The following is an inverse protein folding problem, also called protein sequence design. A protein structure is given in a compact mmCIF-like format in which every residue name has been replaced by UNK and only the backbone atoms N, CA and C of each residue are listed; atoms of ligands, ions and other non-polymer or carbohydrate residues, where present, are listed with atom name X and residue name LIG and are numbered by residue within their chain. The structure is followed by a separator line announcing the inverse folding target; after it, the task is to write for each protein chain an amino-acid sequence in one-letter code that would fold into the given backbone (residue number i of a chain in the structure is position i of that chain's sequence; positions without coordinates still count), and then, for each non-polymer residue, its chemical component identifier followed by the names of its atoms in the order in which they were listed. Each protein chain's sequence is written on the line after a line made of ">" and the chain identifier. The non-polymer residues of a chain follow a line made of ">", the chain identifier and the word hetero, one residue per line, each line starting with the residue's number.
data_IF_546373675944
#
_entry.id   IF_546373675944
#
_cell.length_a   1.000
_cell.length_b   1.000
_cell.length_c   1.000
_cell.angle_alpha   90.00
_cell.angle_beta   90.00
_cell.angle_gamma   90.00
#
_symmetry.space_group_name_H-M   'P 1'
#
loop_
_entity.id
_entity.type
_entity.pdbx_description
1 polymer ?
#
# COMPACT_ATOMS: atom_id res chain seq x y z
N UNK A 1 40.60 -0.25 -41.80
CA UNK A 1 39.86 -0.70 -41.26
C UNK A 1 39.89 -0.09 -39.74
N UNK A 2 40.95 0.96 -38.85
CA UNK A 2 41.06 1.27 -37.74
C UNK A 2 40.02 2.63 -37.64
N UNK A 3 40.30 3.52 -38.50
CA UNK A 3 39.32 4.91 -37.81
C UNK A 3 38.15 5.12 -37.90
N UNK A 4 37.33 4.35 -38.18
CA UNK A 4 35.96 4.00 -38.37
C UNK A 4 35.61 3.45 -37.28
N UNK A 5 36.30 2.51 -37.08
CA UNK A 5 36.18 1.58 -35.59
C UNK A 5 36.40 2.52 -34.50
N UNK A 6 36.91 3.26 -34.47
CA UNK A 6 37.16 3.98 -32.97
C UNK A 6 36.40 5.46 -33.54
N UNK A 7 36.05 6.01 -34.36
CA UNK A 7 35.12 6.94 -34.57
C UNK A 7 33.39 6.20 -33.80
N UNK A 8 33.43 4.92 -34.08
CA UNK A 8 32.09 4.43 -33.93
C UNK A 8 32.22 3.84 -32.14
N UNK A 9 33.69 3.54 -32.00
CA UNK A 9 33.58 3.40 -30.56
C UNK A 9 33.49 4.40 -29.59
N UNK A 10 33.50 5.65 -29.84
CA UNK A 10 33.35 6.81 -29.40
C UNK A 10 32.47 7.36 -29.19
N UNK A 11 31.65 7.47 -30.32
CA UNK A 11 30.09 7.71 -30.12
C UNK A 11 29.30 7.00 -29.73
N UNK A 12 29.73 5.64 -29.35
CA UNK A 12 28.97 4.73 -28.73
C UNK A 12 29.28 5.01 -27.22
N UNK A 13 30.41 5.34 -26.81
CA UNK A 13 31.09 5.95 -25.39
C UNK A 13 30.09 7.33 -25.06
N UNK A 14 30.25 8.20 -25.69
CA UNK A 14 29.29 9.55 -25.86
C UNK A 14 27.73 9.04 -25.84
N UNK A 15 27.21 7.98 -26.37
CA UNK A 15 26.00 7.73 -26.59
C UNK A 15 25.73 7.22 -24.70
N UNK A 16 26.47 6.55 -24.61
CA UNK A 16 26.45 5.30 -22.76
C UNK A 16 26.36 6.79 -21.92
N UNK A 17 27.29 8.09 -22.35
CA UNK A 17 27.26 8.99 -21.44
C UNK A 17 25.96 9.67 -21.09
N UNK A 18 25.75 9.99 -22.20
CA UNK A 18 24.31 10.97 -22.07
C UNK A 18 23.08 10.43 -21.75
N UNK A 19 22.77 8.60 -22.29
CA UNK A 19 22.17 7.91 -21.53
C UNK A 19 22.19 7.82 -20.22
N UNK A 20 23.43 7.79 -19.57
CA UNK A 20 23.88 7.82 -17.71
C UNK A 20 23.12 9.62 -17.32
N UNK A 21 23.86 9.96 -18.05
CA UNK A 21 23.45 11.53 -17.59
C UNK A 21 21.67 11.66 -17.33
N UNK A 22 21.16 10.94 -18.71
CA UNK A 22 19.74 11.40 -18.87
C UNK A 22 18.50 10.57 -17.69
N UNK A 23 19.56 8.74 -17.54
CA UNK A 23 18.55 8.17 -16.38
C UNK A 23 19.07 8.40 -15.33
N UNK A 24 19.97 8.70 -15.02
CA UNK A 24 20.83 9.08 -13.37
C UNK A 24 20.26 10.04 -12.97
N UNK A 25 19.69 11.28 -13.56
CA UNK A 25 20.21 12.68 -13.08
C UNK A 25 17.88 12.89 -13.75
N UNK A 26 18.49 13.75 -15.10
CA UNK A 26 17.24 14.21 -15.36
C UNK A 26 15.84 13.69 -15.39
N UNK A 27 15.37 11.94 -15.30
CA UNK A 27 14.79 11.50 -15.19
C UNK A 27 14.47 11.43 -13.91
N UNK A 28 14.84 10.96 -12.58
CA UNK A 28 14.70 10.93 -11.25
C UNK A 28 14.56 12.57 -10.54
N UNK A 29 14.83 13.65 -11.43
CA UNK A 29 14.78 14.80 -10.47
C UNK A 29 13.42 15.12 -11.22
N UNK A 30 13.05 14.89 -12.61
CA UNK A 30 11.85 15.02 -13.23
C UNK A 30 10.39 14.52 -12.51
N UNK A 31 10.87 13.14 -12.18
CA UNK A 31 10.08 12.25 -11.76
C UNK A 31 9.68 12.65 -10.08
N UNK A 32 10.56 13.40 -9.03
CA UNK A 32 10.71 13.90 -8.13
C UNK A 32 9.36 14.94 -7.89
N UNK A 33 9.95 16.57 -9.39
CA UNK A 33 9.65 16.89 -9.72
C UNK A 33 7.96 17.32 -9.66
N UNK A 34 7.66 16.44 -10.21
CA UNK A 34 6.36 16.33 -10.89
C UNK A 34 5.30 15.15 -10.06
N UNK A 35 5.98 14.27 -9.28
CA UNK A 35 5.27 13.65 -8.04
C UNK A 35 5.26 14.78 -6.89
N UNK A 36 5.97 15.42 -6.25
CA UNK A 36 5.57 16.49 -5.22
C UNK A 36 4.69 17.75 -5.45
N UNK A 37 5.13 18.36 -7.03
CA UNK A 37 3.98 19.08 -7.41
C UNK A 37 2.73 18.65 -7.64
N UNK A 38 2.46 17.18 -7.94
CA UNK A 38 1.45 16.82 -8.43
C UNK A 38 0.68 16.58 -6.96
N UNK A 39 1.38 16.46 -6.07
CA UNK A 39 0.97 15.96 -4.34
C UNK A 39 0.13 17.56 -3.70
N UNK A 40 1.01 17.85 -4.19
CA UNK A 40 0.78 19.72 -3.85
C UNK A 40 -0.39 20.26 -4.19
N UNK A 41 -0.60 20.30 -5.45
CA UNK A 41 -1.40 20.71 -6.14
C UNK A 41 -3.11 19.82 -5.59
N UNK A 42 -2.94 18.35 -5.53
CA UNK A 42 -4.19 17.42 -5.14
C UNK A 42 -4.54 17.75 -3.90
N UNK A 43 -3.67 18.67 -2.63
CA UNK A 43 -3.33 18.78 -1.21
C UNK A 43 -4.54 20.23 -1.62
N UNK A 44 -3.83 20.82 -2.28
CA UNK A 44 -4.68 22.21 -2.27
C UNK A 44 -6.04 22.52 -3.19
N UNK A 45 -6.59 21.36 -3.97
CA UNK A 45 -7.56 21.10 -4.55
C UNK A 45 -8.54 20.70 -3.51
N UNK A 46 -7.93 19.72 -2.20
CA UNK A 46 -8.89 18.93 -1.75
C UNK A 46 -9.22 20.06 -0.51
N UNK A 47 -8.15 21.08 -0.26
CA UNK A 47 -8.07 21.69 0.78
C UNK A 47 -9.15 23.41 0.25
N UNK A 48 -9.44 23.39 -0.81
CA UNK A 48 -10.15 24.08 -1.11
C UNK A 48 -11.90 23.85 -1.40
N UNK A 49 -11.98 22.36 -1.31
CA UNK A 49 -13.36 21.82 -0.87
C UNK A 49 -13.78 22.24 0.15
N UNK A 50 -15.12 22.92 0.15
CA UNK A 50 -16.10 22.54 1.44
C UNK A 50 -16.25 21.76 2.28
N UNK A 51 -16.04 21.29 3.35
CA UNK A 51 -15.75 20.16 4.01
C UNK A 51 -17.80 20.30 4.75
N UNK A 52 -18.62 18.74 4.32
CA UNK A 52 -19.47 19.01 4.64
C UNK A 52 -19.83 18.53 6.23
N UNK A 53 -20.83 18.64 6.76
CA UNK A 53 -20.78 17.75 8.56
C UNK A 53 -19.99 17.21 8.85
N UNK A 54 -19.61 17.29 10.44
CA UNK A 54 -18.83 15.99 10.72
C UNK A 54 -20.00 14.84 11.09
N UNK A 55 -20.01 13.86 10.32
CA UNK A 55 -21.16 12.88 10.81
C UNK A 55 -20.31 11.76 10.82
N UNK A 56 -20.03 11.65 12.24
CA UNK A 56 -19.11 10.04 12.37
C UNK A 56 -19.58 8.83 12.79
N UNK A 57 -19.53 7.74 11.64
CA UNK A 57 -19.94 6.69 11.56
C UNK A 57 -19.86 5.63 12.91
N UNK A 58 -20.92 5.98 13.69
CA UNK A 58 -21.39 4.97 14.56
C UNK A 58 -21.60 3.32 14.62
N UNK A 59 -20.27 2.41 14.71
CA UNK A 59 -20.60 1.30 14.96
C UNK A 59 -20.71 0.55 16.37
N UNK A 60 -21.86 1.04 17.04
CA UNK A 60 -21.96 0.07 18.23
C UNK A 60 -22.49 0.91 19.19
N UNK A 61 -23.31 0.45 20.74
CA UNK A 61 -23.44 1.32 21.55
C UNK A 61 -23.20 2.39 21.71
N UNK A 62 -23.33 3.98 21.57
CA UNK A 62 -23.28 5.02 22.58
C UNK A 62 -23.25 5.36 23.81
N UNK A 63 -22.90 5.97 24.35
CA UNK A 63 -22.56 6.53 25.81
C UNK A 63 -24.08 6.67 26.38
N UNK A 64 -24.88 6.14 27.00
CA UNK A 64 -26.26 6.91 26.88
C UNK A 64 -26.33 6.63 28.42
N UNK A 65 -27.22 5.80 28.73
CA UNK A 65 -27.92 5.70 30.37
C UNK A 65 -26.78 4.77 31.40
N UNK A 66 -26.54 5.17 32.36
CA UNK A 66 -25.46 4.42 33.23
C UNK A 66 -25.61 2.95 33.36
N UNK A 67 -26.50 2.14 32.77
CA UNK A 67 -27.47 0.84 33.07
C UNK A 67 -27.10 0.26 31.90
N UNK A 68 -26.81 1.18 30.60
CA UNK A 68 -26.86 0.30 28.92
C UNK A 68 -25.32 0.83 28.70
N UNK A 69 -25.15 -0.52 28.58
CA UNK A 69 -23.44 -1.29 28.27
C UNK A 69 -22.71 -0.31 27.05
N UNK A 70 -22.00 0.48 26.78
CA UNK A 70 -21.47 1.50 26.03
C UNK A 70 -20.24 0.40 25.79
N UNK A 71 -20.48 0.41 24.00
CA UNK A 71 -19.37 -0.18 23.09
C UNK A 71 -17.97 1.20 23.29
N UNK A 72 -17.14 0.91 23.95
CA UNK A 72 -16.35 1.47 24.13
C UNK A 72 -14.81 2.14 22.79
N UNK A 73 -15.18 1.03 22.09
CA UNK A 73 -14.13 0.77 20.69
C UNK A 73 -14.90 1.14 20.02
N UNK A 74 -16.19 0.78 19.85
CA UNK A 74 -16.54 1.16 18.26
C UNK A 74 -17.34 2.15 18.19
N UNK A 75 -17.48 3.10 19.54
CA UNK A 75 -18.41 3.86 19.80
C UNK A 75 -17.56 5.20 21.11
N UNK A 76 -16.44 5.63 20.75
CA UNK A 76 -15.61 6.42 22.01
C UNK A 76 -15.95 6.82 22.61
N UNK A 77 -16.06 7.51 23.80
CA UNK A 77 -16.33 8.68 24.39
C UNK A 77 -15.52 9.34 25.04
N UNK A 78 -14.29 8.70 25.03
CA UNK A 78 -12.82 9.23 25.07
C UNK A 78 -11.45 9.28 24.85
N UNK A 79 -10.98 10.79 24.19
CA UNK A 79 -9.75 10.69 23.77
C UNK A 79 -9.37 8.67 23.58
N UNK A 80 -8.98 8.39 24.22
CA UNK A 80 -8.36 7.04 24.78
C UNK A 80 -8.60 6.03 24.03
N UNK A 81 -9.76 6.43 23.91
CA UNK A 81 -10.97 5.52 22.84
C UNK A 81 -11.10 5.56 21.54
N UNK A 82 -10.71 6.88 21.13
CA UNK A 82 -10.77 7.67 19.88
C UNK A 82 -9.34 6.91 19.41
N UNK A 83 -8.32 7.04 20.14
CA UNK A 83 -7.02 6.76 19.89
C UNK A 83 -6.72 5.26 19.69
N UNK A 84 -7.49 4.27 20.37
CA UNK A 84 -7.32 2.64 20.63
C UNK A 84 -8.36 2.08 18.86
N UNK A 85 -9.32 2.60 18.95
CA UNK A 85 -10.20 3.03 17.69
C UNK A 85 -9.14 2.94 16.25
N UNK A 86 -8.69 4.21 16.40
CA UNK A 86 -7.88 4.57 14.86
C UNK A 86 -7.10 3.71 15.15
N UNK A 87 -6.25 3.34 16.27
CA UNK A 87 -5.05 2.28 15.69
C UNK A 87 -5.13 1.10 15.42
N UNK A 88 -6.70 0.27 16.00
CA UNK A 88 -6.96 -1.14 15.17
C UNK A 88 -7.62 -0.60 13.91
N UNK A 89 -7.85 0.46 13.63
CA UNK A 89 -8.54 0.53 12.14
C UNK A 89 -7.36 0.75 10.80
N UNK A 90 -5.97 1.79 11.33
CA UNK A 90 -5.05 1.93 10.57
C UNK A 90 -4.22 0.59 10.50
N UNK A 91 -4.03 -0.13 11.72
CA UNK A 91 -3.06 -1.31 11.81
C UNK A 91 -3.58 -2.42 11.59
N UNK A 92 -4.90 -2.93 11.78
CA UNK A 92 -5.52 -4.12 11.55
C UNK A 92 -6.77 -4.26 10.98
N UNK A 93 -6.94 -3.09 10.00
CA UNK A 93 -8.32 -2.70 9.21
C UNK A 93 -9.56 -3.39 9.65
N UNK A 94 -9.65 -3.06 11.22
CA UNK A 94 -10.88 -3.91 12.04
C UNK A 94 -12.05 -3.58 11.55
N UNK A 95 -12.61 -2.99 10.70
CA UNK A 95 -13.90 -2.53 10.20
C UNK A 95 -13.81 -3.28 8.72
N UNK A 96 -13.03 -3.29 8.17
CA UNK A 96 -12.86 -4.25 7.02
C UNK A 96 -13.13 -5.65 7.30
N UNK A 97 -12.59 -6.33 8.77
CA UNK A 97 -12.78 -7.75 9.20
C UNK A 97 -14.46 -7.98 9.71
N UNK A 98 -14.80 -6.78 10.20
CA UNK A 98 -16.19 -6.96 10.43
C UNK A 98 -17.28 -7.07 9.13
N UNK A 99 -16.65 -6.61 8.09
CA UNK A 99 -17.54 -6.65 6.56
C UNK A 99 -18.43 -7.72 6.17
N UNK A 100 -19.28 -8.03 6.34
CA UNK A 100 -20.67 -9.20 6.05
C UNK A 100 -21.00 -8.45 4.92
N UNK A 101 -21.43 -9.17 4.03
CA UNK A 101 -21.82 -8.78 2.38
C UNK A 101 -23.08 -9.22 2.39
N UNK A 102 -23.90 -8.87 2.88
CA UNK A 102 -25.46 -9.68 2.32
C UNK A 102 -25.71 -9.75 1.12
N UNK A 103 -25.62 -10.70 0.34
CA UNK A 103 -26.07 -11.54 -1.27
C UNK A 103 -26.79 -12.37 -1.03
N UNK A 104 -27.97 -12.20 -2.33
CA UNK A 104 -28.60 -13.10 -2.39
C UNK A 104 -28.33 -13.86 -3.72
N UNK A 105 -28.75 -15.38 -2.83
CA UNK A 105 -28.63 -16.74 -3.71
C UNK A 105 -29.51 -16.40 -4.65
N UNK A 106 -29.33 -16.74 -6.07
CA UNK A 106 -30.66 -16.54 -7.32
C UNK A 106 -30.90 -17.39 -7.51
N UNK A 107 -31.19 -18.46 -6.61
CA UNK A 107 -31.98 -20.16 -6.64
C UNK A 107 -32.92 -20.37 -5.79
N UNK A 108 -32.55 -19.42 -4.38
CA UNK A 108 -33.40 -19.73 -3.35
C UNK A 108 -33.79 -17.97 -3.02
N UNK A 109 -33.70 -17.46 -3.39
CA UNK A 109 -33.75 -16.06 -2.48
C UNK A 109 -33.29 -15.68 -0.65
N UNK A 110 -32.12 -16.65 -0.61
CA UNK A 110 -31.83 -16.67 0.63
C UNK A 110 -30.48 -15.30 0.50
N UNK A 111 -30.97 -14.45 1.66
CA UNK A 111 -29.71 -13.36 2.20
C UNK A 111 -28.75 -14.28 2.74
N UNK A 112 -27.67 -14.86 2.36
CA UNK A 112 -25.97 -15.41 2.45
C UNK A 112 -25.24 -14.10 2.72
N UNK A 113 -24.70 -14.18 4.11
CA UNK A 113 -23.77 -13.51 4.29
C UNK A 113 -22.23 -13.71 4.06
N UNK A 114 -21.54 -13.47 2.87
CA UNK A 114 -20.22 -13.68 2.65
C UNK A 114 -19.62 -12.54 3.21
N UNK A 115 -18.61 -12.82 3.87
CA UNK A 115 -17.37 -12.88 4.65
C UNK A 115 -16.06 -11.79 3.99
N UNK A 116 -15.74 -10.57 4.01
CA UNK A 116 -14.46 -10.45 3.24
C UNK A 116 -13.20 -10.63 4.03
N UNK A 117 -13.18 -12.04 4.85
CA UNK A 117 -12.06 -12.15 5.21
C UNK A 117 -10.66 -12.52 4.79
N UNK A 118 -10.71 -12.70 3.48
CA UNK A 118 -9.49 -13.12 2.78
C UNK A 118 -8.98 -11.28 2.04
N UNK A 119 -10.16 -10.70 1.83
CA UNK A 119 -9.92 -9.61 1.05
C UNK A 119 -9.00 -8.81 2.73
N UNK A 120 -9.60 -9.20 3.55
CA UNK A 120 -9.05 -8.82 4.78
C UNK A 120 -7.49 -9.37 5.18
N UNK A 121 -7.69 -10.49 5.49
CA UNK A 121 -5.98 -10.81 5.39
C UNK A 121 -5.17 -10.36 4.37
N UNK A 122 -5.46 -10.38 2.87
CA UNK A 122 -4.71 -9.99 1.60
C UNK A 122 -4.12 -8.78 1.98
N UNK A 123 -5.13 -7.48 2.25
CA UNK A 123 -4.72 -6.57 2.69
C UNK A 123 -3.80 -5.86 3.46
N UNK A 124 -4.10 -6.76 5.01
CA UNK A 124 -3.24 -6.47 5.72
C UNK A 124 -1.67 -7.55 5.27
N UNK A 125 -1.90 -8.36 4.95
CA UNK A 125 -0.72 -8.46 4.29
C UNK A 125 0.49 -7.94 3.65
N UNK A 126 -0.25 -7.21 2.06
CA UNK A 126 0.19 -6.08 1.61
C UNK A 126 0.52 -5.18 2.50
N UNK A 127 -0.11 -4.32 3.24
CA UNK A 127 0.64 -3.15 3.64
C UNK A 127 1.77 -3.51 5.11
N UNK A 128 1.30 -4.31 5.46
CA UNK A 128 2.57 -5.25 6.53
C UNK A 128 3.76 -5.18 5.60
N UNK A 129 3.39 -5.96 4.55
CA UNK A 129 4.95 -6.27 4.05
C UNK A 129 5.59 -5.14 3.35
N UNK A 130 4.98 -4.30 2.77
CA UNK A 130 4.91 -2.93 1.70
C UNK A 130 5.75 -2.12 3.25
N UNK A 131 5.19 -1.92 4.37
CA UNK A 131 5.39 -1.24 5.60
C UNK A 131 6.80 -1.49 6.11
N UNK A 132 7.18 -2.89 6.25
CA UNK A 132 8.77 -3.51 6.79
C UNK A 132 9.38 -3.08 5.44
N UNK A 133 9.41 -3.14 4.06
CA UNK A 133 10.31 -2.88 2.86
C UNK A 133 10.30 -1.51 2.94
N UNK A 134 9.69 -0.79 2.78
CA UNK A 134 9.79 0.35 3.09
C UNK A 134 10.15 1.11 4.20
N UNK A 135 10.87 0.75 5.65
CA UNK A 135 11.23 1.00 6.67
C UNK A 135 12.66 0.36 6.31
N UNK A 136 13.01 -1.02 5.98
CA UNK A 136 14.07 -1.12 5.34
C UNK A 136 14.90 -0.60 4.45
N UNK A 137 14.17 -0.05 3.19
CA UNK A 137 14.92 0.67 2.41
C UNK A 137 15.38 2.08 2.81
N UNK A 138 15.17 2.47 4.19
CA UNK A 138 15.41 3.48 4.48
C UNK A 138 16.34 3.44 4.85
N UNK A 139 17.49 2.57 5.37
CA UNK A 139 18.97 1.87 5.59
C UNK A 139 19.80 2.84 3.88
N UNK A 140 19.20 2.70 2.96
CA UNK A 140 19.99 3.51 1.67
C UNK A 140 19.90 4.76 1.80
N UNK A 141 19.43 5.48 2.59
CA UNK A 141 19.60 7.23 2.67
C UNK A 141 19.85 7.89 4.12
N UNK A 142 19.97 7.22 5.12
CA UNK A 142 21.05 7.14 6.22
C UNK A 142 21.86 6.46 6.96
N UNK A 143 23.55 7.13 6.97
CA UNK A 143 24.11 6.50 7.24
C UNK A 143 24.87 8.12 8.68
N UNK A 144 24.39 7.11 10.10
CA UNK A 144 24.26 5.75 10.57
C UNK A 144 23.37 5.26 10.47
N UNK A 145 23.10 3.82 10.08
CA UNK A 145 21.59 3.01 10.15
C UNK A 145 20.96 3.15 11.42
N UNK A 146 19.91 3.44 11.79
CA UNK A 146 18.97 3.03 13.03
C UNK A 146 19.05 1.83 13.30
N UNK A 147 19.08 1.64 14.65
CA UNK A 147 19.21 0.20 15.58
C UNK A 147 17.27 -0.19 15.22
N UNK A 148 16.79 0.21 15.12
CA UNK A 148 15.42 -0.60 14.75
C UNK A 148 15.03 -1.01 13.44
N UNK A 149 16.00 -0.40 12.67
CA UNK A 149 15.79 -1.02 10.86
C UNK A 149 16.77 -2.22 10.85
N UNK A 150 17.75 -2.45 11.78
CA UNK A 150 18.41 -3.67 11.87
C UNK A 150 18.05 -4.79 12.23
N UNK A 151 16.90 -4.69 13.40
CA UNK A 151 16.14 -5.48 14.20
C UNK A 151 14.94 -5.56 13.37
N UNK A 152 14.15 -4.97 12.73
CA UNK A 152 13.46 -5.50 11.48
C UNK A 152 14.63 -6.54 10.49
N UNK A 153 15.46 -5.90 10.17
CA UNK A 153 16.26 -6.66 8.59
C UNK A 153 16.03 -8.28 9.98
N UNK A 154 16.82 -8.55 10.78
CA UNK A 154 17.35 -9.34 11.59
C UNK A 154 16.05 -10.62 11.36
N UNK A 155 14.62 -9.57 11.96
CA UNK A 155 13.33 -10.82 11.92
C UNK A 155 12.76 -11.17 10.72
N UNK A 156 13.19 -10.29 9.74
CA UNK A 156 12.80 -10.50 8.16
C UNK A 156 13.62 -11.27 7.37
N UNK A 157 14.96 -11.35 7.61
CA UNK A 157 15.82 -12.23 7.11
C UNK A 157 16.37 -13.60 7.53
N UNK A 158 15.16 -13.69 8.32
CA UNK A 158 15.52 -15.26 8.88
C UNK A 158 15.84 -16.56 7.67
N UNK A 159 15.29 -16.44 6.56
CA UNK A 159 14.80 -17.38 5.44
C UNK A 159 16.25 -16.74 4.83
N UNK A 160 17.65 -17.31 5.16
CA UNK A 160 18.93 -16.77 4.10
C UNK A 160 19.03 -17.62 2.94
N UNK A 161 18.08 -18.11 2.50
CA UNK A 161 17.91 -19.26 1.51
C UNK A 161 18.62 -18.98 0.24
N UNK A 162 18.88 -17.61 -0.03
CA UNK A 162 19.71 -17.51 -1.40
C UNK A 162 21.14 -16.22 -1.54
N UNK A 163 21.49 -16.11 -2.49
CA UNK A 163 22.18 -14.31 -2.17
C UNK A 163 21.62 -13.70 -3.80
N UNK A 164 20.93 -12.67 -3.42
CA UNK A 164 20.81 -11.87 -2.17
C UNK A 164 19.72 -12.36 -1.22
N UNK A 165 19.86 -12.34 -0.23
CA UNK A 165 18.93 -12.66 0.80
C UNK A 165 17.38 -12.37 0.35
N UNK A 166 16.95 -13.63 0.38
CA UNK A 166 15.87 -13.53 -0.01
C UNK A 166 14.31 -13.39 1.20
N UNK A 167 13.88 -12.06 1.97
CA UNK A 167 12.95 -11.65 2.60
C UNK A 167 11.92 -12.12 3.08
N UNK A 168 11.01 -12.64 4.17
CA UNK A 168 9.83 -13.44 3.99
C UNK A 168 9.06 -12.09 3.42
N UNK A 169 8.94 -10.91 3.73
CA UNK A 169 8.02 -9.96 3.30
C UNK A 169 7.94 -9.91 1.57
N UNK A 170 9.27 -10.21 0.90
CA UNK A 170 8.76 -9.72 -0.39
C UNK A 170 8.29 -10.75 -0.87
N UNK A 171 8.13 -12.56 -0.44
CA UNK A 171 7.50 -12.84 -0.96
C UNK A 171 6.17 -13.31 -0.51
N UNK A 172 5.83 -12.96 1.28
CA UNK A 172 4.17 -12.20 1.02
C UNK A 172 3.83 -10.92 0.01
N UNK A 173 4.46 -10.31 0.16
CA UNK A 173 4.18 -9.06 -0.67
C UNK A 173 3.77 -9.48 -2.18
N UNK A 174 4.51 -10.51 -2.56
CA UNK A 174 4.29 -10.92 -3.86
C UNK A 174 2.96 -11.88 -4.21
N UNK A 175 2.82 -12.50 -2.99
CA UNK A 175 1.38 -13.54 -3.18
C UNK A 175 -0.01 -12.52 -2.64
N UNK A 176 0.13 -11.71 -1.52
CA UNK A 176 -0.96 -10.70 -1.31
C UNK A 176 -1.13 -9.70 -2.88
N UNK A 177 0.17 -9.23 -3.41
CA UNK A 177 -0.31 -8.30 -4.67
C UNK A 177 -0.88 -9.16 -5.93
N UNK A 178 -0.63 -10.62 -5.87
CA UNK A 178 -1.27 -11.28 -6.94
C UNK A 178 -2.62 -11.68 -6.62
N UNK A 179 -2.90 -11.93 -5.25
CA UNK A 179 -3.94 -12.43 -4.81
C UNK A 179 -5.23 -10.95 -5.47
N UNK A 180 -4.69 -10.09 -4.82
CA UNK A 180 -5.17 -8.73 -4.62
C UNK A 180 -5.45 -8.26 -6.29
N UNK A 181 -4.61 -8.31 -7.13
CA UNK A 181 -4.88 -8.19 -8.44
C UNK A 181 -5.97 -9.14 -9.64
N UNK A 182 -5.54 -10.37 -9.14
CA UNK A 182 -6.50 -11.23 -9.59
C UNK A 182 -7.98 -11.54 -8.88
N UNK A 183 -8.33 -11.15 -8.15
CA UNK A 183 -9.52 -10.44 -6.92
C UNK A 183 -10.23 -9.59 -7.95
N UNK A 184 -9.45 -8.33 -8.41
CA UNK A 184 -9.63 -7.48 -9.33
C UNK A 184 -10.02 -7.61 -10.31
N UNK A 185 -9.28 -8.54 -11.26
CA UNK A 185 -9.48 -8.78 -12.57
C UNK A 185 -10.88 -9.90 -12.95
N UNK A 186 -11.06 -10.74 -11.92
CA UNK A 186 -11.56 -11.89 -11.84
C UNK A 186 -13.06 -11.46 -11.33
N UNK A 187 -13.59 -10.66 -10.73
CA UNK A 187 -15.02 -10.20 -9.94
C UNK A 187 -15.65 -9.22 -10.73
N UNK A 188 -16.39 -9.56 -11.76
CA UNK A 188 -17.47 -8.41 -12.14
C UNK A 188 -17.47 -7.44 -12.10
N UNK A 189 -17.98 -7.06 -10.46
CA UNK A 189 -18.40 -6.05 -10.03
C UNK A 189 -17.08 -4.65 -9.27
N UNK A 190 -16.29 -5.44 -9.61
CA UNK A 190 -14.88 -5.00 -8.60
C UNK A 190 -13.88 -4.34 -10.50
N UNK A 191 -13.85 -5.32 -11.23
CA UNK A 191 -13.76 -5.08 -12.92
C UNK A 191 -14.45 -3.86 -13.35
N UNK A 192 -15.65 -3.88 -12.91
CA UNK A 192 -16.80 -2.75 -13.71
C UNK A 192 -16.55 -1.24 -12.73
N UNK A 193 -16.04 -1.06 -11.72
CA UNK A 193 -15.78 -0.01 -10.72
C UNK A 193 -14.35 0.57 -10.97
N UNK A 194 -13.42 -0.43 -11.77
CA UNK A 194 -11.82 -0.36 -11.44
C UNK A 194 -11.35 0.63 -12.54
N UNK A 195 -10.37 1.22 -12.63
CA UNK A 195 -10.37 2.41 -13.40
C UNK A 195 -8.56 2.06 -13.74
N UNK A 196 -7.93 2.34 -15.10
CA UNK A 196 -6.83 2.15 -15.39
C UNK A 196 -6.14 2.62 -14.50
N UNK A 197 -5.57 3.45 -13.68
CA UNK A 197 -5.11 3.53 -12.60
C UNK A 197 -4.95 3.49 -11.13
N UNK A 198 -5.78 1.64 -11.15
CA UNK A 198 -5.89 1.41 -10.00
C UNK A 198 -4.82 0.08 -10.21
N UNK A 199 -4.93 -0.44 -11.22
CA UNK A 199 -4.06 -1.84 -12.09
C UNK A 199 -2.58 -1.26 -11.40
N UNK A 200 -2.23 0.25 -12.51
CA UNK A 200 -0.47 0.39 -12.54
C UNK A 200 -0.01 0.54 -11.35
N UNK A 201 -0.26 0.62 -10.46
CA UNK A 201 0.44 0.71 -8.71
C UNK A 201 1.02 -1.04 -8.81
N UNK A 202 -0.43 -1.43 -9.00
CA UNK A 202 -0.01 -3.53 -8.77
C UNK A 202 0.42 -3.73 -9.48
N UNK A 203 1.03 -3.46 -10.40
CA UNK A 203 2.07 -3.98 -11.62
C UNK A 203 3.18 -3.52 -11.19
N UNK A 204 3.10 -2.33 -10.94
CA UNK A 204 4.49 -1.31 -10.67
C UNK A 204 5.41 -2.63 -9.16
N UNK A 205 4.37 -2.30 -8.55
CA UNK A 205 5.03 -3.08 -7.09
C UNK A 205 5.33 -4.27 -7.17
N UNK A 206 4.45 -4.75 -8.56
CA UNK A 206 5.08 -6.72 -8.72
C UNK A 206 6.28 -6.58 -9.01
N UNK A 207 6.58 -5.50 -10.28
CA UNK A 207 7.93 -5.76 -10.75
C UNK A 207 9.08 -5.23 -10.25
N UNK A 208 9.08 -4.44 -9.19
CA UNK A 208 10.12 -4.05 -8.00
C UNK A 208 10.43 -4.68 -7.11
N UNK A 209 9.06 -5.74 -6.25
CA UNK A 209 9.58 -6.65 -5.43
C UNK A 209 10.12 -7.81 -6.21
#
# INVERSE_FOLDING_TARGET
>A
MGLAWVLDVLASEAGIGALHFFLGIVVPYAAAALFIGGVLYRIYQWARVPVPFRIPTTSGQAESLPWIKQNKIDNPSSTLGVIARMLLEVLTFRSLFKNTKADLKAEDSRLVYSSAKWLWLAGLAFHWSFLIIFLRHFRLFIDPVPAFVSILEWGDGFLQLTLPTFYLTDAVIVLAVTYLFLRRVFIPQVKYISLPADYLPLFLILAIA
#
